data_IF_584299444757
#
_entry.id   IF_584299444757
#
_cell.length_a   1.000
_cell.length_b   1.000
_cell.length_c   1.000
_cell.angle_alpha   90.00
_cell.angle_beta   90.00
_cell.angle_gamma   90.00
#
_symmetry.space_group_name_H-M   'P 1'
#
loop_
_entity.id
_entity.type
_entity.pdbx_description
1 polymer ?
#
# COMPACT_ATOMS: atom_id res chain seq x y z
N UNK A 1 -72.56 27.44 40.72
CA UNK A 1 -72.95 26.95 38.71
C UNK A 1 -71.07 26.70 38.63
N UNK A 2 -70.36 27.83 39.06
CA UNK A 2 -68.72 27.86 38.11
C UNK A 2 -68.09 26.97 38.88
N UNK A 3 -68.69 26.21 40.48
CA UNK A 3 -67.71 24.93 40.81
C UNK A 3 -67.55 24.15 39.99
N UNK A 4 -69.60 23.55 39.92
CA UNK A 4 -69.57 22.17 38.75
C UNK A 4 -69.35 22.08 37.33
N UNK A 5 -68.92 23.53 37.04
CA UNK A 5 -68.32 23.70 35.46
C UNK A 5 -66.90 23.31 35.32
N UNK A 6 -65.91 23.94 36.56
CA UNK A 6 -64.87 23.73 37.02
C UNK A 6 -64.03 22.24 37.67
N UNK A 7 -65.28 21.59 38.25
CA UNK A 7 -64.77 20.53 38.98
C UNK A 7 -65.29 19.09 38.01
N UNK A 8 -65.89 19.04 36.75
CA UNK A 8 -66.21 18.56 35.40
C UNK A 8 -65.16 18.46 34.60
N UNK A 9 -64.37 20.15 34.36
CA UNK A 9 -63.36 20.03 33.67
C UNK A 9 -61.74 19.71 33.92
N UNK A 10 -62.13 20.59 35.13
CA UNK A 10 -60.73 18.93 36.02
C UNK A 10 -60.69 17.91 35.78
N UNK A 11 -62.46 17.29 36.24
CA UNK A 11 -61.84 16.04 36.01
C UNK A 11 -61.88 15.03 34.81
N UNK A 12 -62.48 16.00 33.88
CA UNK A 12 -61.69 15.46 32.34
C UNK A 12 -60.34 15.72 31.90
N UNK A 13 -59.91 16.85 32.78
CA UNK A 13 -58.51 16.77 32.74
C UNK A 13 -57.42 15.33 33.36
N UNK A 14 -58.02 15.24 34.20
CA UNK A 14 -57.64 14.36 34.97
C UNK A 14 -57.59 12.88 34.24
N UNK A 15 -58.53 12.33 33.90
CA UNK A 15 -58.79 11.61 33.01
C UNK A 15 -57.60 11.50 31.58
N UNK A 16 -57.42 12.95 31.44
CA UNK A 16 -56.15 12.59 30.05
C UNK A 16 -54.77 12.72 30.84
N UNK A 17 -54.80 12.91 32.11
CA UNK A 17 -53.48 12.89 32.43
C UNK A 17 -52.74 11.23 32.27
N UNK A 18 -53.27 10.22 32.83
CA UNK A 18 -52.39 9.51 32.74
C UNK A 18 -52.77 8.65 31.26
N UNK A 19 -53.69 8.99 30.39
CA UNK A 19 -53.38 8.91 28.75
C UNK A 19 -52.07 9.80 28.13
N UNK A 20 -51.93 10.61 28.90
CA UNK A 20 -50.44 11.68 28.34
C UNK A 20 -49.31 10.60 29.51
N UNK A 21 -49.48 10.47 29.90
CA UNK A 21 -47.82 9.99 30.49
C UNK A 21 -47.96 8.46 30.17
N UNK A 22 -48.92 7.30 29.36
CA UNK A 22 -48.78 6.30 28.49
C UNK A 22 -48.30 6.91 27.34
N UNK A 23 -48.50 7.82 27.03
CA UNK A 23 -48.04 8.28 25.59
C UNK A 23 -46.78 8.61 25.25
N UNK A 24 -46.27 9.42 26.15
CA UNK A 24 -45.03 9.45 26.91
C UNK A 24 -43.89 8.50 27.01
N UNK A 25 -44.39 7.51 27.71
CA UNK A 25 -43.75 5.98 28.12
C UNK A 25 -43.68 5.46 26.68
N UNK A 26 -44.77 4.96 26.53
CA UNK A 26 -44.70 4.58 24.45
C UNK A 26 -43.72 5.03 23.29
N UNK A 27 -43.59 6.75 23.54
CA UNK A 27 -42.72 7.29 22.93
C UNK A 27 -41.22 7.23 23.04
N UNK A 28 -40.58 6.98 24.68
CA UNK A 28 -39.91 6.81 25.21
C UNK A 28 -38.99 5.46 24.80
N UNK A 29 -40.21 4.51 25.20
CA UNK A 29 -39.80 2.80 24.36
C UNK A 29 -39.18 2.68 23.36
N UNK A 30 -40.25 3.30 22.33
CA UNK A 30 -39.65 3.55 20.92
C UNK A 30 -38.41 4.15 20.67
N UNK A 31 -38.29 5.06 21.07
CA UNK A 31 -36.75 5.83 20.97
C UNK A 31 -36.02 4.96 21.80
N UNK A 32 -35.81 4.12 22.65
CA UNK A 32 -34.95 3.61 23.19
C UNK A 32 -34.77 2.34 22.31
N UNK A 33 -35.70 1.39 22.02
CA UNK A 33 -35.46 0.71 20.98
C UNK A 33 -34.81 1.35 20.02
N UNK A 34 -34.99 2.11 19.38
CA UNK A 34 -34.59 2.57 18.34
C UNK A 34 -32.87 2.97 18.35
N UNK A 35 -32.52 3.64 19.30
CA UNK A 35 -31.24 3.98 20.05
C UNK A 35 -30.34 2.75 19.77
N UNK A 36 -31.00 1.42 20.07
CA UNK A 36 -30.30 0.36 20.64
C UNK A 36 -30.32 -0.58 19.19
N UNK A 37 -31.18 -0.24 17.94
CA UNK A 37 -31.13 -0.59 16.59
C UNK A 37 -30.07 0.22 15.78
N UNK A 38 -30.00 1.53 16.24
CA UNK A 38 -29.13 2.40 15.25
C UNK A 38 -27.64 1.90 16.18
N UNK A 39 -27.37 1.53 17.56
CA UNK A 39 -26.19 0.79 18.11
C UNK A 39 -25.75 -0.60 17.60
N UNK A 40 -26.62 -1.36 17.36
CA UNK A 40 -26.04 -2.76 16.57
C UNK A 40 -26.08 -1.97 14.99
N UNK A 41 -26.35 -1.48 14.44
CA UNK A 41 -26.31 -1.06 12.76
C UNK A 41 -24.79 -0.25 13.19
N UNK A 42 -24.57 0.78 13.56
CA UNK A 42 -22.86 1.42 14.09
C UNK A 42 -21.78 0.11 14.19
N UNK A 43 -22.06 -1.34 14.87
CA UNK A 43 -21.63 -2.12 15.32
C UNK A 43 -21.42 -3.23 14.39
N UNK A 44 -22.28 -3.32 13.23
CA UNK A 44 -22.44 -3.97 12.74
C UNK A 44 -21.57 -3.51 11.38
N UNK A 45 -21.72 -1.98 11.56
CA UNK A 45 -21.31 -0.73 9.99
C UNK A 45 -19.68 -1.21 10.31
N UNK A 46 -18.96 -0.93 12.04
CA UNK A 46 -17.36 -0.83 12.18
C UNK A 46 -17.14 -2.46 11.91
N UNK A 47 -17.82 -3.71 12.11
CA UNK A 47 -17.52 -5.11 11.94
C UNK A 47 -17.36 -5.10 10.53
N UNK A 48 -18.34 -4.86 10.06
CA UNK A 48 -18.13 -4.69 8.33
C UNK A 48 -16.87 -4.60 7.66
N UNK A 49 -16.97 -2.72 7.89
CA UNK A 49 -15.30 -2.49 7.51
C UNK A 49 -14.24 -3.03 8.09
N UNK A 50 -14.27 -3.39 9.52
CA UNK A 50 -12.81 -3.91 9.71
C UNK A 50 -12.62 -5.28 8.52
N UNK A 51 -13.66 -6.00 8.52
CA UNK A 51 -13.27 -7.34 7.68
C UNK A 51 -13.16 -7.00 5.77
N UNK A 52 -13.55 -5.77 5.75
CA UNK A 52 -13.24 -5.43 4.52
C UNK A 52 -11.86 -4.73 4.66
N UNK A 53 -11.58 -4.24 5.27
CA UNK A 53 -9.63 -3.99 5.76
C UNK A 53 -8.99 -5.17 5.94
N UNK A 54 -9.40 -6.40 6.84
CA UNK A 54 -8.73 -7.44 6.29
C UNK A 54 -8.62 -8.13 5.26
N UNK A 55 -9.69 -8.24 4.57
CA UNK A 55 -9.92 -8.57 3.04
C UNK A 55 -8.93 -7.90 2.06
N UNK A 56 -9.08 -6.15 1.97
CA UNK A 56 -8.24 -5.66 1.47
C UNK A 56 -6.48 -6.25 1.48
N UNK A 57 -5.93 -6.05 2.83
CA UNK A 57 -4.73 -6.45 3.41
C UNK A 57 -4.41 -7.47 3.21
N UNK A 58 -5.50 -8.72 3.11
CA UNK A 58 -5.01 -9.69 2.38
C UNK A 58 -4.90 -9.96 0.82
N UNK A 59 -5.40 -9.52 0.25
CA UNK A 59 -5.78 -9.78 -1.38
C UNK A 59 -4.40 -8.37 -1.40
N UNK A 60 -3.75 -7.51 -1.06
CA UNK A 60 -2.78 -6.51 -1.63
C UNK A 60 -1.59 -7.56 -1.33
N UNK A 61 -1.38 -8.26 0.09
CA UNK A 61 -0.36 -9.59 0.32
C UNK A 61 -0.44 -10.73 -0.78
N UNK A 62 -1.65 -11.25 -1.18
CA UNK A 62 -1.68 -11.85 -2.08
C UNK A 62 -1.45 -11.42 -3.77
N UNK A 63 -1.48 -9.99 -4.12
CA UNK A 63 -1.05 -9.44 -5.50
C UNK A 63 0.51 -9.71 -5.63
N UNK A 64 0.99 -8.59 -4.25
CA UNK A 64 2.56 -8.72 -3.72
C UNK A 64 3.18 -9.99 -4.75
N UNK A 65 2.55 -10.85 -3.84
CA UNK A 65 3.06 -12.38 -3.44
C UNK A 65 3.02 -13.28 -5.15
N UNK A 66 2.15 -13.32 -5.60
CA UNK A 66 1.84 -13.35 -6.92
C UNK A 66 2.55 -12.56 -8.34
N UNK A 67 2.77 -11.48 -8.02
CA UNK A 67 3.64 -11.01 -8.93
C UNK A 67 4.70 -11.15 -8.64
N UNK A 68 5.64 -11.36 -7.97
CA UNK A 68 6.86 -11.69 -7.11
C UNK A 68 7.05 -13.48 -7.62
N UNK A 69 6.27 -14.47 -7.80
CA UNK A 69 6.04 -15.62 -7.93
C UNK A 69 6.86 -15.22 -9.11
N UNK A 70 5.65 -14.76 -10.70
CA UNK A 70 5.61 -14.87 -11.45
C UNK A 70 6.84 -14.18 -12.07
N UNK A 71 7.82 -13.35 -11.86
CA UNK A 71 8.94 -13.15 -11.59
C UNK A 71 10.02 -13.92 -11.48
N UNK A 72 9.75 -14.49 -9.95
CA UNK A 72 10.23 -15.75 -10.02
C UNK A 72 10.48 -16.65 -10.74
N UNK A 73 9.35 -16.91 -11.18
CA UNK A 73 9.12 -18.35 -12.19
C UNK A 73 9.67 -18.06 -13.88
N UNK A 74 9.79 -16.42 -14.18
CA UNK A 74 10.28 -16.06 -15.47
C UNK A 74 12.07 -16.01 -15.06
N UNK A 75 12.19 -15.63 -13.83
CA UNK A 75 13.98 -16.14 -13.42
C UNK A 75 14.38 -17.42 -13.58
N UNK A 76 13.37 -18.36 -13.19
CA UNK A 76 13.38 -20.03 -12.77
C UNK A 76 14.01 -20.55 -14.12
N UNK A 77 12.69 -20.09 -15.15
CA UNK A 77 12.83 -20.74 -16.34
C UNK A 77 13.99 -20.51 -17.30
N UNK A 78 14.27 -19.23 -17.42
CA UNK A 78 15.43 -18.71 -17.60
C UNK A 78 16.88 -20.17 -17.35
N UNK A 79 16.54 -20.40 -16.02
CA UNK A 79 17.90 -20.95 -15.89
C UNK A 79 17.09 -23.04 -16.43
N UNK A 80 16.12 -23.06 -16.84
CA UNK A 80 15.73 -24.29 -17.17
C UNK A 80 16.79 -25.04 -18.65
N UNK A 81 17.42 -25.89 -18.36
CA UNK A 81 18.46 -25.85 -19.62
C UNK A 81 17.94 -26.84 -20.52
N UNK A 82 17.66 -26.65 -21.72
CA UNK A 82 16.50 -27.11 -23.07
C UNK A 82 17.53 -28.28 -23.22
N UNK A 83 18.21 -28.94 -22.54
CA UNK A 83 19.03 -30.39 -23.43
C UNK A 83 19.68 -29.84 -24.51
N UNK A 84 19.94 -28.53 -24.94
CA UNK A 84 20.84 -27.90 -26.52
C UNK A 84 21.65 -27.04 -25.64
N UNK A 85 23.02 -27.94 -25.68
CA UNK A 85 24.21 -27.48 -24.94
C UNK A 85 24.46 -25.74 -25.98
N UNK A 86 24.36 -25.41 -26.85
CA UNK A 86 24.76 -23.92 -27.32
C UNK A 86 23.62 -23.03 -27.14
N UNK A 87 22.16 -23.91 -27.47
CA UNK A 87 21.47 -22.72 -26.62
C UNK A 87 21.19 -22.34 -25.99
N UNK A 88 21.70 -23.27 -24.83
CA UNK A 88 21.84 -23.15 -23.45
C UNK A 88 23.54 -22.38 -22.60
N UNK A 89 24.35 -22.15 -23.60
CA UNK A 89 25.62 -21.69 -23.77
C UNK A 89 24.57 -19.97 -23.70
N UNK A 90 24.43 -19.75 -24.68
CA UNK A 90 23.96 -18.42 -25.54
C UNK A 90 23.32 -17.91 -24.21
N UNK A 91 21.64 -18.90 -23.89
CA UNK A 91 20.71 -18.51 -22.98
C UNK A 91 21.51 -18.31 -21.63
N UNK A 92 22.61 -18.68 -20.73
CA UNK A 92 23.25 -18.26 -20.17
C UNK A 92 24.33 -17.04 -19.91
N UNK A 93 24.94 -16.81 -21.35
CA UNK A 93 25.57 -15.74 -21.73
C UNK A 93 25.31 -14.51 -21.77
N UNK A 94 23.93 -14.42 -22.06
CA UNK A 94 23.10 -12.86 -22.41
C UNK A 94 23.43 -12.25 -21.60
N UNK A 95 22.69 -12.80 -20.25
CA UNK A 95 22.97 -11.67 -19.11
C UNK A 95 24.30 -11.06 -18.48
N UNK A 96 25.04 -11.85 -18.37
CA UNK A 96 26.36 -11.55 -17.96
C UNK A 96 26.95 -10.44 -19.27
N UNK A 97 26.86 -10.93 -20.73
CA UNK A 97 27.22 -10.12 -21.72
C UNK A 97 26.82 -8.54 -21.57
N UNK A 98 25.16 -8.89 -21.97
CA UNK A 98 24.35 -7.36 -21.59
C UNK A 98 25.08 -6.63 -20.73
N UNK A 99 25.30 -7.15 -19.56
CA UNK A 99 25.77 -6.34 -18.46
C UNK A 99 27.34 -5.78 -18.51
N UNK A 100 27.86 -6.66 -19.04
CA UNK A 100 29.11 -6.01 -19.33
C UNK A 100 29.97 -5.24 -20.26
N UNK A 101 28.56 -5.37 -21.46
CA UNK A 101 28.23 -4.48 -22.55
C UNK A 101 27.85 -2.84 -21.57
N UNK A 102 26.45 -2.80 -21.29
CA UNK A 102 26.21 -1.93 -20.64
C UNK A 102 27.13 -1.08 -19.37
N UNK A 103 27.91 -1.54 -18.97
CA UNK A 103 29.10 -1.09 -18.00
C UNK A 103 30.31 -0.46 -19.17
N UNK A 104 30.54 -1.44 -19.71
CA UNK A 104 31.74 -0.64 -20.93
C UNK A 104 31.21 0.58 -21.49
N UNK A 105 29.99 0.43 -22.10
CA UNK A 105 29.29 1.95 -22.91
C UNK A 105 29.52 2.70 -21.60
N UNK A 106 29.20 2.49 -20.67
CA UNK A 106 29.09 3.66 -19.33
C UNK A 106 30.02 4.03 -19.04
N UNK A 107 31.60 3.53 -18.74
CA UNK A 107 32.69 3.53 -18.60
C UNK A 107 33.23 4.34 -19.88
N UNK A 108 33.00 4.44 -21.13
CA UNK A 108 33.40 4.75 -22.43
C UNK A 108 33.05 6.48 -22.41
N UNK A 109 31.36 6.47 -21.89
CA UNK A 109 30.43 7.84 -21.85
C UNK A 109 31.22 8.38 -20.86
N UNK A 110 31.46 7.88 -19.59
CA UNK A 110 32.11 8.73 -18.77
C UNK A 110 33.37 9.35 -18.93
N UNK A 111 34.22 8.49 -19.60
CA UNK A 111 35.59 8.32 -19.87
C UNK A 111 36.07 10.02 -20.97
N UNK A 112 34.88 9.56 -21.78
CA UNK A 112 34.46 10.55 -23.04
C UNK A 112 34.23 12.04 -22.52
N UNK A 113 32.88 12.24 -21.83
CA UNK A 113 32.80 13.23 -20.78
C UNK A 113 33.66 14.25 -20.17
N UNK A 114 34.79 13.28 -19.33
CA UNK A 114 35.67 13.62 -18.67
C UNK A 114 36.99 14.51 -19.51
N UNK A 115 37.19 13.47 -20.29
CA UNK A 115 38.37 14.17 -21.59
C UNK A 115 38.02 15.31 -22.20
N UNK A 116 36.55 15.22 -22.74
CA UNK A 116 36.04 16.24 -23.15
C UNK A 116 36.08 17.93 -22.64
N UNK A 117 35.69 17.74 -20.95
CA UNK A 117 36.20 18.38 -19.86
C UNK A 117 37.05 19.09 -19.61
N UNK A 118 38.31 18.45 -19.66
CA UNK A 118 39.88 18.11 -19.95
C UNK A 118 40.17 19.19 -21.11
N UNK A 119 39.61 18.71 -22.62
CA UNK A 119 40.10 19.59 -23.59
C UNK A 119 39.60 20.75 -23.55
N UNK A 120 38.18 20.83 -22.65
CA UNK A 120 37.92 21.96 -22.71
C UNK A 120 38.55 23.39 -21.58
N UNK A 121 39.61 23.09 -21.35
CA UNK A 121 40.11 23.47 -20.78
C UNK A 121 39.64 23.50 -18.94
N UNK A 122 39.20 22.54 -18.56
CA UNK A 122 38.68 22.28 -17.21
C UNK A 122 39.61 21.78 -16.11
N UNK A 123 39.57 22.49 -15.20
CA UNK A 123 40.47 21.68 -14.14
C UNK A 123 40.59 19.94 -13.43
N UNK A 124 41.28 19.58 -13.38
CA UNK A 124 41.32 17.80 -13.70
C UNK A 124 40.12 18.05 -12.22
N UNK A 125 39.96 18.73 -10.88
CA UNK A 125 39.18 18.80 -10.04
C UNK A 125 37.58 19.33 -10.14
N UNK A 126 37.54 19.94 -10.85
CA UNK A 126 36.37 20.78 -11.96
C UNK A 126 35.87 19.31 -12.38
N UNK A 127 36.41 18.49 -13.27
CA UNK A 127 36.39 18.27 -14.71
C UNK A 127 35.52 15.98 -13.25
N UNK A 128 35.97 15.70 -12.53
CA UNK A 128 35.79 15.02 -11.65
C UNK A 128 34.39 15.02 -11.28
N UNK A 129 34.19 16.04 -10.43
CA UNK A 129 32.68 16.45 -9.71
C UNK A 129 31.82 16.88 -10.66
N UNK A 130 31.97 17.58 -12.05
CA UNK A 130 31.22 17.68 -13.47
C UNK A 130 30.59 15.75 -13.82
N UNK A 131 31.77 15.07 -13.88
CA UNK A 131 31.80 13.99 -14.42
C UNK A 131 30.72 12.69 -13.32
N UNK A 132 31.11 13.27 -12.27
CA UNK A 132 29.70 12.18 -11.05
C UNK A 132 28.77 12.80 -11.00
N UNK A 133 27.70 12.40 -11.13
CA UNK A 133 26.27 13.08 -11.39
C UNK A 133 25.35 12.42 -10.14
N UNK A 134 24.52 12.99 -10.04
CA UNK A 134 22.94 12.66 -8.93
C UNK A 134 23.00 11.41 -9.26
N UNK A 135 22.81 10.91 -10.93
CA UNK A 135 22.20 9.22 -11.31
C UNK A 135 23.13 8.50 -11.13
N UNK A 136 25.03 8.91 -10.92
CA UNK A 136 25.42 7.81 -10.58
C UNK A 136 25.65 7.69 -9.40
N UNK A 137 25.15 9.09 -8.25
CA UNK A 137 25.42 8.29 -6.85
C UNK A 137 24.05 7.38 -6.47
N UNK A 138 22.77 7.62 -7.40
CA UNK A 138 21.15 6.85 -7.39
C UNK A 138 21.96 5.36 -8.07
N UNK A 139 22.73 5.46 -9.18
CA UNK A 139 23.20 4.29 -9.46
C UNK A 139 24.14 3.22 -8.37
N UNK A 140 24.95 3.82 -7.81
CA UNK A 140 25.61 3.20 -6.54
C UNK A 140 24.89 2.93 -5.44
N UNK A 141 24.04 3.79 -5.21
CA UNK A 141 23.03 3.65 -4.15
C UNK A 141 22.04 2.49 -4.30
N UNK A 142 21.90 1.89 -5.50
CA UNK A 142 20.81 1.21 -5.49
C UNK A 142 21.61 -0.37 -5.85
N UNK A 143 22.93 -0.08 -6.10
CA UNK A 143 23.74 -1.59 -6.08
C UNK A 143 24.48 -1.51 -4.77
N UNK A 144 24.16 -0.75 -3.99
CA UNK A 144 24.91 -1.18 -2.78
C UNK A 144 23.68 -1.60 -1.70
N UNK A 145 22.19 -0.98 -2.11
CA UNK A 145 21.07 -1.27 -1.81
C UNK A 145 21.16 -3.22 -2.21
N UNK A 146 20.99 -3.70 -3.25
CA UNK A 146 21.02 -4.61 -3.76
C UNK A 146 21.73 -5.71 -3.01
N UNK A 147 22.91 -5.72 -3.03
CA UNK A 147 23.88 -5.76 -2.61
C UNK A 147 23.69 -6.07 -0.63
N UNK A 148 24.25 -4.89 -0.14
CA UNK A 148 23.91 -5.06 1.52
C UNK A 148 22.11 -5.79 2.12
N UNK A 149 21.38 -5.07 1.53
CA UNK A 149 19.84 -5.27 1.83
C UNK A 149 19.40 -6.44 1.73
N UNK A 150 19.32 -6.54 0.34
CA UNK A 150 18.96 -7.70 -0.21
C UNK A 150 18.86 -8.96 0.46
N UNK A 151 20.68 -9.42 0.83
CA UNK A 151 21.14 -10.34 1.71
C UNK A 151 20.31 -10.50 2.58
N UNK A 152 19.87 -9.13 3.81
CA UNK A 152 19.40 -9.47 4.90
C UNK A 152 17.48 -9.76 4.50
N UNK A 153 16.98 -9.30 3.42
CA UNK A 153 16.08 -10.20 3.37
C UNK A 153 15.85 -11.48 2.84
N UNK A 154 16.54 -12.29 2.42
CA UNK A 154 16.92 -13.39 2.10
C UNK A 154 17.22 -14.29 2.83
N UNK A 155 17.68 -13.81 4.13
CA UNK A 155 18.37 -14.69 5.05
C UNK A 155 16.70 -14.73 6.29
N UNK A 156 16.01 -13.84 6.29
CA UNK A 156 14.74 -13.74 6.89
C UNK A 156 13.41 -14.39 6.26
N UNK A 157 13.54 -15.48 5.36
CA UNK A 157 13.06 -16.19 4.91
C UNK A 157 12.98 -17.59 6.04
N UNK A 158 11.90 -17.86 6.34
CA UNK A 158 11.64 -19.37 7.25
C UNK A 158 11.56 -20.78 6.18
#
# INVERSE_FOLDING_TARGET
MIETLLGGLLGGAFRLAPEILKWLDRKGERSHELAMQDKALEFEKLRGASRMAEIGASADSAWNTGAIEALRESVAAQGQRSRVRWADALSVSVRPVITYWFMALYCAAKTAAFVGAINGGSDWGAAILHAWTDADQALWAGVLNFWFLGRVFDRVRP
#
